data_IF_218645650863
#
_entry.id   IF_218645650863
#
_cell.length_a   1.000
_cell.length_b   1.000
_cell.length_c   1.000
_cell.angle_alpha   90.00
_cell.angle_beta   90.00
_cell.angle_gamma   90.00
#
_symmetry.space_group_name_H-M   'P 1'
#
loop_
_entity.id
_entity.type
_entity.pdbx_description
1 polymer ?
#
# COMPACT_ATOMS: atom_id res chain seq x y z
N UNK A 1 -17.90 -57.67 -25.12
CA UNK A 1 -19.41 -58.14 -24.98
C UNK A 1 -19.83 -57.48 -23.73
N UNK A 2 -20.81 -57.33 -23.36
CA UNK A 2 -22.45 -56.40 -23.94
C UNK A 2 -23.39 -55.64 -23.08
N UNK A 3 -23.62 -54.62 -23.23
CA UNK A 3 -24.63 -53.49 -22.79
C UNK A 3 -25.66 -54.71 -21.72
N UNK A 4 -26.19 -54.29 -20.53
CA UNK A 4 -27.15 -53.55 -20.37
C UNK A 4 -27.26 -52.50 -19.35
N UNK A 5 -28.10 -51.68 -19.54
CA UNK A 5 -28.77 -50.74 -18.38
C UNK A 5 -30.61 -51.11 -18.15
N UNK A 6 -30.79 -50.46 -17.08
CA UNK A 6 -32.24 -50.45 -16.79
C UNK A 6 -32.32 -50.02 -14.98
N UNK A 7 -32.73 -48.98 -15.16
CA UNK A 7 -33.50 -48.12 -13.54
C UNK A 7 -34.38 -48.98 -12.65
N UNK A 8 -34.31 -48.14 -11.71
CA UNK A 8 -35.67 -47.98 -10.45
C UNK A 8 -35.25 -47.12 -9.49
N UNK A 9 -36.27 -46.30 -9.16
CA UNK A 9 -36.04 -44.92 -8.17
C UNK A 9 -36.65 -45.44 -7.01
N UNK A 10 -36.48 -45.21 -5.73
CA UNK A 10 -36.77 -44.84 -5.03
C UNK A 10 -36.30 -44.17 -3.65
N UNK A 11 -36.82 -42.66 -3.63
CA UNK A 11 -36.44 -41.59 -2.69
C UNK A 11 -36.52 -41.81 -0.95
N UNK A 12 -35.64 -41.78 -0.60
CA UNK A 12 -35.40 -42.17 0.83
C UNK A 12 -34.33 -40.89 1.34
N UNK A 13 -35.00 -39.63 2.16
CA UNK A 13 -34.73 -38.64 2.74
C UNK A 13 -33.47 -38.86 3.62
N UNK A 14 -32.58 -38.95 3.04
CA UNK A 14 -31.29 -38.43 4.12
C UNK A 14 -31.11 -37.34 4.96
N UNK A 15 -31.06 -37.51 6.71
CA UNK A 15 -31.08 -36.55 7.15
C UNK A 15 -29.73 -35.62 6.82
N UNK A 16 -30.11 -33.79 6.93
CA UNK A 16 -29.05 -33.18 6.39
C UNK A 16 -28.56 -33.04 7.47
N UNK A 17 -27.05 -33.33 7.83
CA UNK A 17 -25.86 -32.69 8.43
C UNK A 17 -26.06 -31.55 8.80
N UNK A 18 -26.36 -30.71 9.98
CA UNK A 18 -25.82 -29.63 10.44
C UNK A 18 -24.42 -29.31 10.27
N UNK A 19 -24.39 -28.25 9.26
CA UNK A 19 -23.10 -27.54 9.25
C UNK A 19 -22.69 -26.95 10.90
N UNK A 20 -21.28 -27.09 11.14
CA UNK A 20 -21.25 -26.20 12.38
C UNK A 20 -21.59 -24.87 12.23
N UNK A 21 -22.24 -24.05 13.18
CA UNK A 21 -22.38 -23.07 12.84
C UNK A 21 -21.06 -22.36 13.95
N UNK A 22 -20.84 -21.46 13.46
CA UNK A 22 -19.49 -20.48 13.75
C UNK A 22 -19.97 -20.17 15.17
N UNK A 23 -19.11 -20.12 16.48
CA UNK A 23 -19.65 -19.23 17.88
C UNK A 23 -19.80 -17.80 17.61
N UNK A 24 -19.39 -17.53 16.78
CA UNK A 24 -19.47 -15.53 16.24
C UNK A 24 -21.52 -15.49 16.28
N UNK A 25 -21.81 -16.38 15.65
CA UNK A 25 -23.18 -15.67 14.99
C UNK A 25 -24.35 -16.62 16.08
N UNK A 26 -24.03 -17.68 17.29
CA UNK A 26 -24.59 -18.29 18.23
C UNK A 26 -23.71 -16.67 19.49
N UNK A 27 -23.24 -16.06 19.64
CA UNK A 27 -23.36 -14.56 20.71
C UNK A 27 -23.79 -13.36 19.91
N UNK A 28 -23.92 -13.46 18.81
CA UNK A 28 -25.29 -12.03 17.96
C UNK A 28 -26.04 -12.52 18.25
N UNK A 29 -26.79 -13.74 18.23
CA UNK A 29 -28.34 -14.03 18.20
C UNK A 29 -28.79 -14.32 19.98
N UNK A 30 -27.99 -14.47 20.87
CA UNK A 30 -27.98 -14.39 22.17
C UNK A 30 -28.18 -13.20 22.56
N UNK A 31 -27.49 -12.40 22.17
CA UNK A 31 -27.42 -10.78 22.60
C UNK A 31 -28.88 -10.19 21.82
N UNK A 32 -29.20 -10.48 20.34
CA UNK A 32 -30.34 -10.03 19.84
C UNK A 32 -31.97 -10.68 20.81
N UNK A 33 -31.73 -12.06 21.08
CA UNK A 33 -32.83 -12.63 21.92
C UNK A 33 -32.67 -12.32 23.16
N UNK A 34 -31.77 -11.46 23.98
CA UNK A 34 -31.73 -11.51 25.28
C UNK A 34 -32.39 -9.78 25.12
N UNK A 35 -32.17 -9.36 23.86
CA UNK A 35 -32.61 -7.62 23.55
C UNK A 35 -34.30 -7.72 23.51
N UNK A 36 -34.85 -8.82 22.65
CA UNK A 36 -36.28 -9.52 22.53
C UNK A 36 -36.77 -9.24 24.02
N UNK A 37 -36.53 -9.97 24.76
CA UNK A 37 -37.05 -10.36 26.08
C UNK A 37 -37.14 -9.39 26.62
N UNK A 38 -36.83 -8.13 26.54
CA UNK A 38 -36.88 -6.69 27.39
C UNK A 38 -38.12 -5.99 26.70
N UNK A 39 -38.88 -6.32 25.80
CA UNK A 39 -39.75 -5.54 25.44
C UNK A 39 -40.13 -4.67 25.25
N UNK A 40 -39.17 -3.75 24.24
CA UNK A 40 -39.13 -2.55 23.61
C UNK A 40 -39.17 -2.31 22.60
N UNK A 41 -40.41 -1.38 21.70
CA UNK A 41 -40.08 -1.90 20.28
C UNK A 41 -39.26 -0.77 19.37
N UNK A 42 -38.22 -1.44 19.09
CA UNK A 42 -37.17 -0.25 17.92
C UNK A 42 -36.90 -1.48 16.47
N UNK A 43 -37.90 -1.24 15.98
CA UNK A 43 -37.91 -1.76 14.28
C UNK A 43 -36.98 -0.24 14.16
N UNK A 44 -35.19 -0.89 13.67
CA UNK A 44 -34.54 0.36 13.04
C UNK A 44 -34.72 -0.22 11.66
N UNK A 45 -35.93 0.77 10.83
CA UNK A 45 -34.99 0.74 9.11
C UNK A 45 -34.79 2.13 8.86
N UNK A 46 -33.20 1.78 8.58
CA UNK A 46 -32.19 2.83 8.06
C UNK A 46 -32.45 3.09 6.25
N UNK A 47 -32.74 4.60 5.87
CA UNK A 47 -33.13 4.65 4.64
C UNK A 47 -32.44 5.71 4.71
N UNK A 48 -31.12 5.95 3.25
CA UNK A 48 -30.24 7.32 2.80
C UNK A 48 -31.33 7.79 1.62
N UNK A 49 -31.46 9.19 1.77
CA UNK A 49 -31.99 9.78 1.25
C UNK A 49 -31.18 10.67 0.08
N UNK A 50 -31.02 10.67 -1.20
CA UNK A 50 -30.53 10.73 -2.69
C UNK A 50 -29.79 12.32 -2.89
N UNK A 51 -29.85 13.15 -1.93
CA UNK A 51 -30.38 14.24 -2.10
C UNK A 51 -28.71 14.92 -1.08
N UNK A 52 -27.51 14.59 -1.07
CA UNK A 52 -26.71 15.19 -0.89
C UNK A 52 -26.49 15.54 0.66
N UNK A 53 -27.57 15.38 1.55
CA UNK A 53 -26.87 15.64 2.80
C UNK A 53 -27.76 14.63 4.18
N UNK A 54 -26.34 13.65 4.74
CA UNK A 54 -27.30 13.49 5.90
C UNK A 54 -26.43 13.63 6.90
N UNK A 55 -26.45 13.40 8.83
CA UNK A 55 -27.70 13.72 8.99
C UNK A 55 -28.20 14.74 10.09
N UNK A 56 -29.23 14.89 10.09
CA UNK A 56 -30.07 16.20 10.84
C UNK A 56 -30.74 15.37 12.00
N UNK A 57 -30.81 16.22 13.45
CA UNK A 57 -31.93 16.14 14.17
C UNK A 57 -32.89 16.43 14.48
N UNK A 58 -34.09 15.56 14.85
CA UNK A 58 -35.56 15.97 15.19
C UNK A 58 -36.35 15.19 14.87
N UNK A 59 -37.36 14.10 16.08
CA UNK A 59 -37.79 15.01 17.41
C UNK A 59 -37.25 13.69 18.43
N UNK A 60 -36.84 13.99 19.63
CA UNK A 60 -36.58 13.69 20.83
C UNK A 60 -36.14 12.35 20.66
N UNK A 61 -34.76 11.96 20.47
CA UNK A 61 -33.76 11.11 21.64
C UNK A 61 -32.33 10.90 20.53
N UNK A 62 -31.76 11.74 21.38
CA UNK A 62 -29.79 11.37 20.92
C UNK A 62 -29.42 10.09 21.59
N UNK A 63 -28.67 9.29 20.98
CA UNK A 63 -28.43 8.53 21.29
C UNK A 63 -26.61 8.02 21.95
N UNK A 64 -26.71 9.00 23.11
CA UNK A 64 -25.25 9.08 23.46
C UNK A 64 -25.36 7.73 24.10
N UNK A 65 -23.78 7.67 23.53
CA UNK A 65 -23.09 6.45 24.14
C UNK A 65 -22.38 6.93 25.49
N UNK A 66 -22.46 6.40 26.58
CA UNK A 66 -21.68 6.93 27.60
C UNK A 66 -20.38 7.49 27.59
N UNK A 67 -19.81 8.16 26.82
CA UNK A 67 -18.40 8.22 26.13
C UNK A 67 -18.07 8.97 25.17
N UNK A 68 -19.50 9.61 24.26
CA UNK A 68 -19.71 10.37 23.69
C UNK A 68 -18.89 11.01 22.18
N UNK A 69 -19.07 9.46 21.47
CA UNK A 69 -18.90 9.40 20.04
C UNK A 69 -20.26 8.58 19.41
N UNK A 70 -20.13 9.33 17.90
CA UNK A 70 -20.72 9.09 16.96
C UNK A 70 -19.60 7.64 16.18
N UNK A 71 -20.15 6.71 16.10
CA UNK A 71 -19.23 5.85 15.24
C UNK A 71 -19.38 5.50 13.64
N UNK A 72 -18.76 5.34 12.58
CA UNK A 72 -19.36 4.89 11.11
C UNK A 72 -18.26 4.11 10.63
N UNK A 73 -19.03 3.06 9.68
CA UNK A 73 -18.51 2.33 8.27
C UNK A 73 -17.79 2.89 7.89
N UNK A 74 -16.31 2.74 7.62
CA UNK A 74 -15.62 3.68 6.91
C UNK A 74 -16.29 3.85 5.43
N UNK A 75 -16.70 2.92 4.66
CA UNK A 75 -17.13 2.32 3.07
C UNK A 75 -18.14 3.52 3.07
N UNK A 76 -19.05 3.79 3.83
CA UNK A 76 -20.39 4.45 4.23
C UNK A 76 -20.61 5.96 4.01
N UNK A 77 -18.84 6.48 4.45
CA UNK A 77 -18.81 7.44 4.61
C UNK A 77 -17.71 8.31 4.12
N UNK A 78 -16.69 7.20 3.48
CA UNK A 78 -15.79 7.57 2.48
C UNK A 78 -15.60 8.82 1.16
N UNK A 79 -16.64 9.34 1.06
CA UNK A 79 -17.01 10.39 -0.17
C UNK A 79 -17.30 11.86 0.80
N UNK A 80 -17.45 11.62 2.24
CA UNK A 80 -17.92 13.02 2.61
C UNK A 80 -16.58 13.54 3.22
N UNK A 81 -16.54 15.19 2.87
CA UNK A 81 -15.59 16.28 2.49
C UNK A 81 -15.11 16.42 3.60
N UNK A 82 -13.97 17.17 4.13
CA UNK A 82 -13.24 17.68 5.43
C UNK A 82 -14.15 18.56 5.95
N UNK A 83 -14.29 19.75 5.08
CA UNK A 83 -15.29 20.94 5.49
C UNK A 83 -16.73 20.55 5.73
N UNK A 84 -17.23 19.42 5.64
CA UNK A 84 -18.80 19.07 5.67
C UNK A 84 -18.86 18.41 7.14
N UNK A 85 -17.36 17.59 7.49
CA UNK A 85 -17.23 17.48 8.97
C UNK A 85 -16.90 18.65 9.82
N UNK A 86 -15.63 19.48 9.58
CA UNK A 86 -15.51 20.54 10.33
C UNK A 86 -16.74 21.40 10.50
N UNK A 87 -17.23 21.72 10.01
CA UNK A 87 -18.75 22.30 9.95
C UNK A 87 -19.82 21.61 11.20
N UNK A 88 -20.08 20.53 10.83
CA UNK A 88 -20.53 19.10 11.75
C UNK A 88 -20.25 19.61 12.71
N UNK A 89 -19.05 19.56 13.48
CA UNK A 89 -18.84 19.75 14.53
C UNK A 89 -18.26 20.48 14.90
N UNK A 90 -18.56 22.20 14.53
CA UNK A 90 -18.19 23.31 15.12
C UNK A 90 -20.01 23.46 15.49
N UNK A 91 -21.02 23.32 14.73
CA UNK A 91 -22.37 23.06 15.08
C UNK A 91 -22.36 22.59 16.08
N UNK A 92 -22.27 21.44 16.39
CA UNK A 92 -21.98 20.68 17.45
C UNK A 92 -21.74 20.84 18.61
N UNK A 93 -20.23 21.43 18.76
CA UNK A 93 -19.63 22.27 19.53
C UNK A 93 -20.50 23.41 20.48
N UNK A 94 -21.09 24.17 19.47
CA UNK A 94 -22.21 25.53 20.06
C UNK A 94 -23.46 25.04 20.64
N UNK A 95 -23.57 23.61 20.35
CA UNK A 95 -25.24 23.31 20.60
C UNK A 95 -25.10 22.47 22.10
N UNK A 96 -23.80 22.35 22.95
CA UNK A 96 -23.55 21.62 23.68
C UNK A 96 -25.18 22.09 25.25
N UNK A 97 -25.72 21.75 25.64
CA UNK A 97 -26.45 21.53 27.09
C UNK A 97 -25.26 21.69 28.01
N UNK A 98 -25.47 23.09 28.61
CA UNK A 98 -24.50 23.92 29.69
C UNK A 98 -23.96 22.36 31.16
N UNK A 99 -24.67 21.27 30.46
CA UNK A 99 -24.05 19.66 31.52
C UNK A 99 -23.47 18.70 30.89
N UNK A 100 -22.38 19.32 30.20
CA UNK A 100 -20.95 18.50 29.95
C UNK A 100 -20.60 18.34 31.09
N UNK A 101 -20.97 17.64 32.09
CA UNK A 101 -19.76 18.10 33.06
C UNK A 101 -17.91 17.96 33.07
N UNK A 102 -17.65 17.44 32.22
CA UNK A 102 -16.33 17.07 32.20
C UNK A 102 -15.68 17.82 30.57
N UNK A 103 -16.08 18.35 30.09
CA UNK A 103 -15.60 19.26 29.19
C UNK A 103 -14.87 18.65 28.51
N UNK A 104 -15.29 17.52 27.89
CA UNK A 104 -15.04 16.68 26.77
C UNK A 104 -14.96 17.52 25.46
N UNK A 105 -13.90 17.17 24.31
CA UNK A 105 -14.27 17.71 23.13
C UNK A 105 -15.25 16.45 22.69
N UNK A 106 -16.29 17.32 21.61
CA UNK A 106 -17.08 16.45 20.66
C UNK A 106 -16.32 15.74 19.53
N UNK A 107 -16.17 14.31 19.55
CA UNK A 107 -15.19 13.93 18.43
C UNK A 107 -16.38 13.30 17.44
N UNK A 108 -15.83 13.02 16.50
CA UNK A 108 -16.48 12.09 15.27
C UNK A 108 -15.42 10.80 14.98
N UNK A 109 -16.05 9.30 15.29
CA UNK A 109 -14.66 8.41 14.98
C UNK A 109 -15.51 7.55 13.93
N UNK A 110 -14.16 7.10 12.81
CA UNK A 110 -14.69 5.89 12.29
C UNK A 110 -13.72 4.79 12.62
N UNK A 111 -14.69 3.93 12.35
CA UNK A 111 -13.78 2.50 12.94
C UNK A 111 -14.30 1.94 11.64
N UNK A 112 -12.62 0.78 11.51
CA UNK A 112 -12.02 0.20 10.32
C UNK A 112 -12.20 -0.90 10.75
N UNK A 113 -12.70 -2.34 10.39
CA UNK A 113 -12.19 -3.39 10.90
C UNK A 113 -11.00 -3.92 9.93
N UNK A 114 -9.90 -4.36 10.50
CA UNK A 114 -8.72 -4.40 9.54
C UNK A 114 -8.30 -6.13 10.17
N UNK A 115 -8.42 -6.70 8.87
CA UNK A 115 -8.03 -8.37 8.31
C UNK A 115 -6.40 -8.32 8.57
N UNK A 116 -5.71 -7.84 9.89
CA UNK A 116 -4.78 -7.86 9.77
C UNK A 116 -3.44 -8.71 9.93
N UNK A 117 -4.27 -9.96 10.44
CA UNK A 117 -3.91 -11.66 11.37
C UNK A 117 -3.00 -12.22 10.43
N UNK A 118 -3.16 -11.72 8.84
CA UNK A 118 -1.96 -12.20 8.46
C UNK A 118 -0.47 -11.41 7.81
N UNK A 119 -0.54 -10.06 8.24
CA UNK A 119 0.68 -9.54 7.79
C UNK A 119 1.56 -9.28 8.89
N UNK A 120 1.40 -9.56 10.47
CA UNK A 120 2.07 -9.32 11.17
C UNK A 120 3.61 -10.25 11.19
N UNK A 121 4.72 -9.45 11.34
CA UNK A 121 6.47 -9.95 10.96
C UNK A 121 6.08 -11.44 12.35
N UNK A 122 6.79 -12.39 11.82
CA UNK A 122 7.40 -13.56 13.55
C UNK A 122 7.87 -12.68 14.92
N UNK A 123 8.19 -11.72 14.72
CA UNK A 123 8.12 -11.05 16.23
C UNK A 123 7.28 -9.82 16.62
N UNK A 124 6.23 -9.80 15.75
CA UNK A 124 4.76 -8.79 16.21
C UNK A 124 3.84 -10.39 16.47
N UNK A 125 4.13 -11.32 15.54
CA UNK A 125 3.11 -12.69 15.65
C UNK A 125 3.11 -13.21 17.65
N UNK A 126 4.98 -13.12 17.97
CA UNK A 126 5.17 -13.57 18.68
C UNK A 126 5.00 -12.84 20.12
N UNK A 127 5.14 -11.54 19.97
CA UNK A 127 4.35 -10.47 21.02
C UNK A 127 3.09 -10.50 20.74
N UNK A 128 1.87 -10.31 19.74
CA UNK A 128 1.20 -10.31 20.12
C UNK A 128 0.30 -11.81 20.90
N UNK A 129 0.96 -12.61 20.55
CA UNK A 129 0.77 -14.01 21.27
C UNK A 129 0.70 -13.59 22.95
N UNK A 130 1.66 -12.42 23.52
CA UNK A 130 1.87 -12.71 24.85
C UNK A 130 1.07 -11.29 25.33
N UNK A 131 0.36 -10.88 24.44
CA UNK A 131 -0.82 -10.05 24.93
C UNK A 131 -2.47 -10.72 25.30
N UNK A 132 -2.46 -12.11 25.52
CA UNK A 132 -3.83 -12.81 25.15
C UNK A 132 -4.73 -12.61 26.40
N UNK A 133 -5.09 -11.36 26.40
CA UNK A 133 -6.74 -11.11 27.29
C UNK A 133 -7.53 -10.86 26.02
N UNK A 134 -7.27 -10.27 25.04
CA UNK A 134 -8.40 -9.32 24.23
C UNK A 134 -8.03 -9.80 22.74
N UNK A 135 -9.26 -11.40 22.64
CA UNK A 135 -9.30 -11.28 21.50
C UNK A 135 -10.38 -10.04 20.94
N UNK A 136 -9.87 -9.53 20.39
CA UNK A 136 -10.44 -7.76 19.70
C UNK A 136 -9.89 -7.95 17.90
N UNK A 137 -11.13 -8.17 17.34
CA UNK A 137 -11.07 -7.56 16.33
C UNK A 137 -10.23 -6.50 16.38
N UNK A 138 -8.96 -6.26 15.58
CA UNK A 138 -8.15 -5.13 16.05
C UNK A 138 -8.97 -3.82 14.84
N UNK A 139 -9.57 -3.05 15.49
CA UNK A 139 -10.40 -2.20 15.08
C UNK A 139 -9.39 -0.94 14.53
N UNK A 140 -8.81 -0.38 13.50
CA UNK A 140 -8.42 0.83 13.75
C UNK A 140 -8.87 1.74 14.11
N UNK A 141 -9.02 2.92 14.62
CA UNK A 141 -9.89 3.69 15.26
C UNK A 141 -9.51 5.34 14.50
N UNK A 142 -9.96 5.95 13.88
CA UNK A 142 -9.61 7.38 13.48
C UNK A 142 -10.89 8.06 14.01
N UNK A 143 -10.30 9.39 14.75
CA UNK A 143 -10.76 10.47 14.92
C UNK A 143 -11.05 11.41 14.24
N UNK A 144 -12.02 12.57 14.29
CA UNK A 144 -11.65 13.95 13.89
C UNK A 144 -12.24 14.76 14.98
N UNK A 145 -11.34 15.28 15.13
CA UNK A 145 -12.27 16.20 16.56
C UNK A 145 -11.41 17.82 15.89
N UNK A 146 -12.02 18.71 16.95
CA UNK A 146 -11.56 20.15 16.70
C UNK A 146 -10.45 20.52 17.92
N UNK A 147 -9.35 21.38 17.11
CA UNK A 147 -8.27 21.65 17.96
C UNK A 147 -8.79 23.41 19.21
N UNK A 148 -8.34 23.98 19.77
CA UNK A 148 -8.45 25.18 20.48
C UNK A 148 -8.91 26.27 19.11
N UNK A 149 -8.35 25.83 18.23
CA UNK A 149 -8.35 27.05 17.22
C UNK A 149 -9.81 26.88 16.17
N UNK A 150 -10.34 25.89 16.39
CA UNK A 150 -11.43 25.41 15.83
C UNK A 150 -10.92 24.95 14.68
N UNK A 151 -9.71 24.24 14.09
CA UNK A 151 -9.34 23.41 13.07
C UNK A 151 -9.51 22.28 13.03
N UNK A 152 -9.76 21.87 11.83
CA UNK A 152 -10.04 20.03 12.44
C UNK A 152 -8.56 19.69 12.51
N UNK A 153 -9.02 18.32 13.58
CA UNK A 153 -7.85 17.10 13.25
C UNK A 153 -7.97 16.31 13.17
N UNK A 154 -7.48 15.33 11.72
CA UNK A 154 -7.29 14.05 12.06
C UNK A 154 -6.32 12.83 13.01
N UNK A 155 -6.90 12.19 13.92
CA UNK A 155 -5.98 11.22 15.08
C UNK A 155 -6.34 10.14 14.80
N UNK A 156 -5.32 9.66 14.87
CA UNK A 156 -5.54 7.72 14.51
C UNK A 156 -3.84 7.17 14.99
N UNK A 157 -3.70 6.21 15.54
CA UNK A 157 -3.05 5.20 16.05
C UNK A 157 -1.90 4.45 15.05
N UNK A 158 -0.53 4.16 15.50
CA UNK A 158 0.48 3.06 14.43
C UNK A 158 0.45 2.38 15.70
N UNK A 159 -0.08 1.09 15.92
CA UNK A 159 0.46 0.07 17.11
C UNK A 159 2.14 -0.87 16.65
N UNK A 160 2.75 -0.81 17.31
CA UNK A 160 4.02 -2.36 17.09
C UNK A 160 4.86 -1.27 15.96
N UNK A 161 5.10 0.55 16.03
CA UNK A 161 5.75 0.96 15.04
C UNK A 161 7.01 0.10 15.57
N UNK A 162 7.77 0.15 14.27
CA UNK A 162 9.47 0.25 14.10
C UNK A 162 10.50 1.03 14.52
N UNK A 163 10.19 2.32 15.15
CA UNK A 163 10.64 3.17 15.18
C UNK A 163 9.89 3.89 16.27
N UNK A 164 10.79 4.65 17.22
CA UNK A 164 10.33 4.56 18.96
C UNK A 164 10.50 6.08 19.28
N UNK A 165 11.54 7.03 18.23
CA UNK A 165 11.99 8.00 18.54
C UNK A 165 11.47 8.89 17.68
N UNK A 166 11.13 10.68 17.93
CA UNK A 166 10.76 11.46 17.08
C UNK A 166 11.41 11.41 15.38
N UNK A 167 12.80 11.56 16.29
CA UNK A 167 13.75 11.49 14.90
C UNK A 167 13.49 10.86 13.48
N UNK A 168 13.38 9.69 14.25
CA UNK A 168 13.05 8.23 13.02
C UNK A 168 11.80 8.23 12.70
N UNK A 169 10.36 8.71 13.42
CA UNK A 169 9.31 9.00 12.98
C UNK A 169 9.80 10.16 11.86
N UNK A 170 10.24 11.29 12.12
CA UNK A 170 10.28 12.48 11.19
C UNK A 170 10.97 11.70 10.05
N UNK A 171 12.14 11.16 10.02
CA UNK A 171 13.11 10.68 8.79
C UNK A 171 12.10 9.78 8.12
N UNK A 172 11.08 8.93 8.04
CA UNK A 172 10.42 8.26 7.87
C UNK A 172 9.13 8.29 7.50
N UNK A 173 8.21 9.49 7.79
CA UNK A 173 6.91 10.12 8.07
C UNK A 173 7.21 11.61 6.82
N UNK A 174 8.29 11.86 6.95
CA UNK A 174 8.00 13.55 7.03
C UNK A 174 7.87 13.59 4.81
N UNK A 175 8.47 12.93 4.10
CA UNK A 175 8.52 12.78 2.77
C UNK A 175 7.02 12.25 2.64
N UNK A 176 6.59 11.36 3.09
CA UNK A 176 5.42 10.80 2.64
C UNK A 176 4.45 11.87 2.83
N UNK A 177 4.10 12.47 4.42
CA UNK A 177 3.13 13.25 4.87
C UNK A 177 2.98 14.69 4.04
N UNK A 178 4.56 15.50 3.86
CA UNK A 178 4.93 16.34 2.55
C UNK A 178 4.12 16.00 1.24
N UNK A 179 4.49 14.93 0.76
CA UNK A 179 3.66 14.10 -0.85
C UNK A 179 2.06 14.71 -0.59
N UNK A 180 1.69 14.36 0.44
CA UNK A 180 0.29 14.34 0.61
C UNK A 180 -0.18 15.18 1.17
N UNK A 181 0.67 16.37 1.12
CA UNK A 181 0.24 17.78 1.63
C UNK A 181 -0.49 17.95 2.95
N UNK A 182 -0.10 16.47 3.78
CA UNK A 182 -0.31 16.75 5.27
C UNK A 182 0.48 17.41 6.11
N UNK A 183 0.09 18.39 7.01
CA UNK A 183 0.71 18.93 8.09
C UNK A 183 0.24 17.61 9.39
N UNK A 184 1.61 17.96 10.36
CA UNK A 184 1.56 17.16 11.48
C UNK A 184 1.07 18.31 12.75
N UNK A 185 0.06 18.25 12.98
CA UNK A 185 0.09 19.16 14.55
C UNK A 185 0.90 18.53 15.27
N UNK A 186 0.42 17.30 15.99
CA UNK A 186 1.68 16.80 17.15
C UNK A 186 1.93 15.04 16.81
N UNK A 187 2.67 14.45 17.50
CA UNK A 187 3.15 13.38 17.48
C UNK A 187 3.05 13.08 19.26
N UNK A 188 2.54 11.64 19.51
CA UNK A 188 3.03 11.59 20.84
C UNK A 188 3.08 9.95 20.74
N UNK A 189 4.59 9.19 20.80
CA UNK A 189 4.90 7.80 21.68
C UNK A 189 4.86 7.28 22.76
N UNK A 190 3.92 6.52 23.31
CA UNK A 190 3.07 5.70 23.93
C UNK A 190 3.98 4.13 24.28
N UNK A 191 4.79 4.37 25.18
CA UNK A 191 5.49 2.88 25.31
C UNK A 191 4.94 2.44 27.03
N UNK A 192 3.84 2.02 27.11
CA UNK A 192 3.34 1.66 27.80
C UNK A 192 3.52 0.03 28.31
N UNK A 193 3.75 0.01 29.41
CA UNK A 193 3.70 -1.57 29.71
C UNK A 193 2.63 -2.62 29.85
N UNK A 194 1.39 -1.98 29.53
CA UNK A 194 0.57 -2.72 29.20
C UNK A 194 -0.46 -2.62 28.14
N UNK A 195 -0.52 -1.68 27.23
CA UNK A 195 -0.60 -1.47 25.67
C UNK A 195 0.43 -1.56 24.54
N UNK A 196 0.41 -2.50 23.69
CA UNK A 196 1.55 -1.85 22.54
C UNK A 196 1.88 -0.89 22.67
N UNK A 197 3.69 -0.33 22.48
CA UNK A 197 3.85 0.66 22.10
C UNK A 197 3.64 1.21 20.81
N UNK A 198 2.72 2.87 21.02
CA UNK A 198 2.45 2.81 19.65
C UNK A 198 2.07 4.02 19.80
N UNK A 199 2.38 4.97 18.02
CA UNK A 199 2.47 6.53 18.19
C UNK A 199 1.01 6.50 18.15
N UNK A 200 0.29 8.16 18.57
CA UNK A 200 -0.65 8.79 18.38
C UNK A 200 -0.25 9.76 17.44
N UNK A 201 -0.85 10.29 16.24
CA UNK A 201 -0.48 10.93 15.16
C UNK A 201 -1.57 12.00 14.97
N UNK A 202 -1.64 13.19 15.17
CA UNK A 202 -2.60 14.03 14.86
C UNK A 202 -1.74 15.30 13.39
N UNK A 203 -3.21 14.87 12.73
CA UNK A 203 -3.06 15.46 11.39
C UNK A 203 -3.86 16.95 11.00
N UNK A 204 -3.48 17.96 10.39
CA UNK A 204 -4.51 18.68 9.49
C UNK A 204 -5.01 18.68 8.30
N UNK A 205 -5.77 18.19 8.02
CA UNK A 205 -6.30 17.22 6.75
C UNK A 205 -6.49 18.46 5.93
N UNK A 206 -5.86 18.79 4.48
CA UNK A 206 -6.63 19.79 3.82
C UNK A 206 -8.30 19.70 3.81
N UNK A 207 -8.63 20.77 2.97
CA UNK A 207 -10.30 20.93 2.68
C UNK A 207 -10.58 20.19 1.48
N UNK A 208 -9.64 19.91 0.41
CA UNK A 208 -10.28 19.39 -0.93
C UNK A 208 -10.61 17.87 -0.25
N UNK A 209 -9.68 17.25 0.61
CA UNK A 209 -9.71 16.04 0.95
C UNK A 209 -10.91 15.36 1.57
N UNK A 210 -11.20 14.01 1.84
CA UNK A 210 -12.23 13.10 1.91
C UNK A 210 -12.23 12.51 3.28
N UNK A 211 -13.19 11.78 3.86
CA UNK A 211 -12.75 10.93 4.91
C UNK A 211 -11.85 9.81 4.19
N UNK A 212 -12.36 8.85 3.03
CA UNK A 212 -11.46 8.08 2.57
C UNK A 212 -10.11 8.47 2.30
N UNK A 213 -9.81 9.51 1.83
CA UNK A 213 -8.56 10.26 1.70
C UNK A 213 -7.75 10.16 2.83
N UNK A 214 -8.32 11.16 4.02
CA UNK A 214 -7.66 10.33 5.83
C UNK A 214 -7.42 9.44 5.66
N UNK A 215 -8.41 8.37 5.90
CA UNK A 215 -8.30 6.78 5.72
C UNK A 215 -7.23 5.92 4.98
N UNK A 216 -7.36 6.68 3.60
CA UNK A 216 -5.94 6.37 3.11
C UNK A 216 -4.57 6.74 3.51
N UNK A 217 -4.51 8.05 3.68
CA UNK A 217 -3.45 8.78 4.77
C UNK A 217 -3.00 7.96 5.90
N UNK A 218 -3.70 7.52 6.53
CA UNK A 218 -3.63 6.52 7.96
C UNK A 218 -3.02 5.61 7.83
N UNK A 219 -3.64 5.03 6.68
CA UNK A 219 -2.80 3.31 6.33
C UNK A 219 -1.72 3.65 5.82
N UNK A 220 -1.40 4.68 4.77
CA UNK A 220 -0.06 4.56 4.05
C UNK A 220 1.00 4.60 5.64
N UNK A 221 0.76 5.65 6.46
CA UNK A 221 1.62 5.84 7.37
C UNK A 221 1.83 4.87 8.25
N UNK A 222 0.52 4.30 8.82
CA UNK A 222 0.54 2.66 9.46
C UNK A 222 1.70 2.01 9.02
N UNK A 223 1.75 1.75 7.62
CA UNK A 223 2.88 0.88 6.60
C UNK A 223 3.68 1.46 6.55
N UNK A 224 4.10 2.58 6.72
CA UNK A 224 5.59 3.08 6.65
C UNK A 224 6.41 2.98 7.87
N UNK A 225 5.33 3.37 9.06
CA UNK A 225 6.20 2.95 10.13
C UNK A 225 5.79 1.60 11.17
N UNK A 226 4.99 0.46 10.19
CA UNK A 226 4.61 -0.60 11.10
C UNK A 226 5.67 -1.56 10.26
N UNK A 227 6.78 -1.00 9.22
CA UNK A 227 7.15 -1.80 8.30
C UNK A 227 8.76 -1.45 8.34
N UNK A 228 9.89 -2.14 8.49
CA UNK A 228 10.73 -1.69 8.44
C UNK A 228 11.33 -1.61 6.80
N UNK A 229 10.33 -2.27 5.89
CA UNK A 229 10.40 -2.56 4.29
C UNK A 229 10.01 -1.76 3.70
N UNK A 230 8.90 -0.60 4.25
CA UNK A 230 8.28 0.21 3.34
C UNK A 230 8.33 1.25 3.39
N UNK A 231 9.61 2.08 3.68
CA UNK A 231 10.20 3.30 3.01
C UNK A 231 10.15 3.56 1.51
N UNK A 232 9.54 4.38 0.90
CA UNK A 232 9.20 4.72 -0.31
C UNK A 232 10.48 5.42 -1.18
N UNK A 233 11.63 5.21 -0.42
CA UNK A 233 12.42 5.86 -0.71
C UNK A 233 13.46 4.97 -1.34
N UNK A 234 13.22 3.74 -0.79
CA UNK A 234 14.21 2.60 -1.54
C UNK A 234 13.06 1.17 -2.41
N UNK A 235 14.05 0.83 -3.20
CA UNK A 235 13.06 -0.05 -3.93
C UNK A 235 11.86 -1.32 -3.23
N UNK A 236 12.80 -1.73 -2.33
CA UNK A 236 11.67 -2.68 -1.13
C UNK A 236 10.42 -2.10 -0.96
N UNK A 237 10.75 -0.70 -0.50
CA UNK A 237 9.37 -0.28 0.45
C UNK A 237 8.71 0.39 -0.40
N UNK A 238 8.76 1.24 -1.56
CA UNK A 238 8.01 1.60 -2.88
C UNK A 238 7.32 0.24 -3.18
N UNK A 239 8.36 -0.86 -4.14
CA UNK A 239 7.59 -2.22 -4.02
C UNK A 239 6.01 -2.42 -3.07
N UNK A 240 6.65 -2.59 -1.58
CA UNK A 240 5.76 -3.22 -0.88
C UNK A 240 4.25 -2.33 -0.46
N UNK A 241 4.62 -0.82 -0.76
CA UNK A 241 3.54 -0.14 -0.90
C UNK A 241 2.53 -0.15 -2.52
N UNK A 242 3.15 -0.56 -3.07
CA UNK A 242 2.62 -0.74 -4.07
C UNK A 242 2.24 -1.93 -4.09
N UNK A 243 2.18 -3.29 -3.46
CA UNK A 243 1.63 -4.23 -3.21
C UNK A 243 0.59 -4.04 -2.53
N UNK A 244 0.42 -3.17 -1.47
CA UNK A 244 -0.79 -2.76 -1.06
C UNK A 244 -1.83 -2.03 -1.47
N UNK A 245 -1.64 -1.49 -3.12
CA UNK A 245 -2.25 -1.01 -3.31
C UNK A 245 -2.00 0.86 -2.92
N UNK A 246 -1.13 1.39 -2.30
CA UNK A 246 -0.60 2.54 -2.04
C UNK A 246 0.11 3.32 -3.00
N UNK A 247 -0.33 3.12 -4.31
CA UNK A 247 0.46 3.64 -5.63
C UNK A 247 0.50 5.06 -5.51
N UNK A 248 -0.52 6.17 -4.64
CA UNK A 248 -0.05 7.31 -4.68
C UNK A 248 0.93 7.88 -3.74
N UNK A 249 1.29 7.12 -3.10
CA UNK A 249 2.48 7.26 -1.98
C UNK A 249 3.86 7.57 -3.11
N UNK A 250 4.07 7.33 -4.34
CA UNK A 250 4.93 7.36 -5.04
C UNK A 250 4.95 8.53 -5.81
N UNK A 251 3.44 9.41 -5.92
CA UNK A 251 3.60 10.93 -6.10
C UNK A 251 4.36 11.58 -5.72
N UNK A 252 5.79 12.84 -6.29
CA UNK A 252 6.34 13.27 -5.80
C UNK A 252 7.55 12.90 -5.68
N UNK A 253 7.61 11.54 -5.75
CA UNK A 253 8.98 10.83 -6.14
C UNK A 253 9.74 11.66 -7.12
N UNK A 254 11.13 11.96 -6.96
CA UNK A 254 12.04 11.85 -8.16
C UNK A 254 12.08 10.67 -8.92
N UNK A 255 12.28 10.24 -10.05
CA UNK A 255 12.99 9.47 -10.86
C UNK A 255 14.68 9.15 -10.18
N UNK A 256 15.24 7.77 -10.19
CA UNK A 256 16.71 7.93 -9.69
C UNK A 256 17.11 6.93 -9.72
N UNK A 257 18.52 6.50 -9.37
CA UNK A 257 18.81 5.49 -9.41
C UNK A 257 18.12 3.90 -9.03
N UNK A 258 17.45 4.40 -8.42
CA UNK A 258 16.80 2.73 -8.40
C UNK A 258 15.04 2.88 -8.68
N UNK A 259 14.81 3.83 -8.92
CA UNK A 259 13.31 4.39 -9.68
C UNK A 259 13.17 4.79 -11.10
N UNK A 260 12.51 3.81 -11.81
CA UNK A 260 12.09 4.62 -13.38
C UNK A 260 10.68 4.21 -13.17
N UNK A 261 9.74 5.22 -14.26
CA UNK A 261 8.62 5.00 -14.49
C UNK A 261 8.11 5.28 -15.71
N UNK A 262 7.41 4.41 -16.46
CA UNK A 262 6.81 4.73 -17.63
C UNK A 262 5.55 4.97 -17.72
N UNK A 263 5.13 5.75 -18.88
CA UNK A 263 3.21 5.87 -18.52
C UNK A 263 3.14 4.85 -19.82
N UNK A 264 3.55 4.46 -20.37
CA UNK A 264 3.21 3.01 -21.23
C UNK A 264 3.86 2.10 -21.45
N UNK A 265 3.01 0.43 -21.02
CA UNK A 265 3.60 -0.18 -20.98
C UNK A 265 5.09 -0.36 -22.59
N UNK A 266 5.65 -1.34 -22.39
CA UNK A 266 6.96 -1.63 -23.52
C UNK A 266 5.88 -2.16 -24.44
N UNK A 267 6.40 -1.75 -25.74
CA UNK A 267 5.59 -2.65 -26.65
C UNK A 267 6.40 -3.77 -27.05
N UNK A 268 6.47 -4.80 -26.52
CA UNK A 268 6.80 -6.22 -26.08
C UNK A 268 6.41 -6.98 -27.66
N UNK A 269 5.26 -6.34 -28.94
CA UNK A 269 5.66 -6.67 -30.15
C UNK A 269 7.16 -6.58 -30.67
N UNK A 270 7.48 -4.87 -30.84
CA UNK A 270 8.79 -4.88 -31.15
C UNK A 270 10.09 -5.28 -30.45
N UNK A 271 11.16 -5.40 -31.42
CA UNK A 271 12.83 -5.83 -30.79
C UNK A 271 12.97 -4.48 -30.34
N UNK A 272 12.92 -3.20 -30.52
CA UNK A 272 13.51 -2.16 -30.07
C UNK A 272 12.88 -2.04 -28.58
N UNK A 273 11.98 -2.00 -28.09
CA UNK A 273 11.45 -2.32 -27.27
C UNK A 273 11.59 -3.56 -26.24
N UNK A 274 11.58 -4.52 -26.89
CA UNK A 274 11.99 -5.91 -25.86
C UNK A 274 13.31 -5.57 -25.30
N UNK A 275 14.22 -5.08 -26.20
CA UNK A 275 16.07 -4.65 -26.12
C UNK A 275 15.59 -3.28 -25.19
N UNK A 276 14.96 -2.33 -25.23
CA UNK A 276 14.62 -1.01 -24.01
C UNK A 276 14.52 -1.59 -22.90
N UNK A 277 13.19 -2.97 -22.27
CA UNK A 277 12.89 -3.48 -21.05
C UNK A 277 14.11 -4.37 -20.23
N UNK A 278 14.68 -4.71 -21.50
CA UNK A 278 16.04 -5.86 -21.14
C UNK A 278 16.80 -4.85 -20.46
N UNK A 279 17.10 -3.38 -21.29
CA UNK A 279 18.47 -2.73 -20.83
C UNK A 279 18.03 -1.98 -19.88
N UNK A 280 16.95 -1.56 -19.03
CA UNK A 280 16.13 -1.04 -18.00
C UNK A 280 16.26 -1.52 -16.97
N UNK A 281 15.70 -3.30 -17.03
CA UNK A 281 15.77 -4.02 -16.00
C UNK A 281 17.62 -4.65 -15.83
N UNK A 282 18.57 -4.64 -16.73
CA UNK A 282 19.76 -5.19 -16.66
C UNK A 282 20.31 -4.27 -15.83
N UNK A 283 20.09 -2.67 -16.09
CA UNK A 283 20.69 -1.78 -15.14
C UNK A 283 20.33 -1.46 -13.79
N UNK A 284 19.37 -1.81 -13.46
CA UNK A 284 19.43 -2.25 -12.02
C UNK A 284 19.98 -3.52 -11.68
N UNK A 285 20.06 -4.52 -12.17
CA UNK A 285 20.25 -5.94 -11.77
C UNK A 285 22.23 -5.40 -11.53
N UNK A 286 22.30 -4.85 -12.18
CA UNK A 286 23.57 -4.12 -12.03
C UNK A 286 24.25 -2.58 -11.40
N UNK A 287 23.02 -1.99 -10.68
CA UNK A 287 23.20 -1.27 -9.46
C UNK A 287 23.25 -2.27 -7.97
N UNK A 288 24.08 -1.33 -7.22
CA UNK A 288 24.05 -2.03 -5.60
C UNK A 288 22.66 -2.35 -5.05
N UNK A 289 21.80 -1.47 -5.24
CA UNK A 289 20.28 -1.78 -4.40
C UNK A 289 19.10 -2.14 -5.66
N UNK A 290 19.58 -2.54 -6.63
CA UNK A 290 19.05 -3.18 -7.39
C UNK A 290 17.55 -2.44 -8.43
N UNK A 291 16.23 -2.06 -8.07
CA UNK A 291 15.40 -0.83 -8.59
C UNK A 291 14.02 -1.51 -8.51
N UNK A 292 13.09 -0.50 -8.84
CA UNK A 292 11.83 -0.44 -9.07
C UNK A 292 11.30 0.13 -10.64
N UNK A 293 11.11 -1.16 -11.32
CA UNK A 293 10.45 -0.21 -12.85
C UNK A 293 8.75 -0.30 -12.61
N UNK A 294 8.05 1.26 -12.70
CA UNK A 294 6.52 1.17 -12.75
C UNK A 294 6.06 1.18 -13.96
N UNK A 295 5.18 0.69 -14.76
CA UNK A 295 4.41 1.36 -15.67
C UNK A 295 2.90 1.75 -14.86
N UNK A 296 2.62 3.25 -16.06
CA UNK A 296 1.26 3.98 -15.34
C UNK A 296 1.48 4.92 -14.85
N UNK A 297 2.84 5.36 -14.47
CA UNK A 297 3.04 6.92 -13.83
C UNK A 297 3.37 8.09 -15.09
N UNK A 298 3.38 9.07 -14.99
CA UNK A 298 4.23 10.22 -15.48
C UNK A 298 4.51 11.17 -14.87
N UNK A 299 5.78 11.85 -15.71
CA UNK A 299 6.46 12.43 -15.08
C UNK A 299 6.71 13.59 -15.84
N UNK A 300 6.94 14.80 -14.85
CA UNK A 300 7.39 16.18 -15.15
C UNK A 300 8.54 16.51 -14.62
N UNK A 301 9.06 17.98 -15.11
CA UNK A 301 10.27 17.73 -15.05
C UNK A 301 9.89 19.10 -13.98
N UNK A 302 11.13 18.68 -12.87
CA UNK A 302 11.09 19.59 -11.52
C UNK A 302 12.33 20.98 -11.76
N UNK A 303 11.84 22.02 -11.04
CA UNK A 303 12.90 23.55 -11.06
C UNK A 303 14.26 23.20 -11.73
N UNK A 304 14.87 22.01 -10.65
CA UNK A 304 16.45 21.44 -11.08
C UNK A 304 16.49 20.13 -11.94
N UNK A 305 15.19 19.97 -12.90
CA UNK A 305 15.60 19.66 -14.04
C UNK A 305 15.25 17.63 -13.96
N UNK A 306 14.80 17.28 -12.84
CA UNK A 306 14.50 16.19 -12.60
C UNK A 306 13.26 15.77 -12.63
N UNK A 307 12.93 14.49 -13.24
CA UNK A 307 11.85 14.09 -13.83
C UNK A 307 11.21 13.41 -12.36
N UNK A 308 9.82 14.29 -12.18
CA UNK A 308 9.00 13.79 -10.70
C UNK A 308 7.83 13.31 -11.10
N UNK A 309 7.20 12.01 -10.47
CA UNK A 309 6.27 11.42 -10.67
C UNK A 309 4.97 12.42 -10.05
N UNK A 310 4.29 12.46 -11.29
CA UNK A 310 3.42 13.58 -11.14
C UNK A 310 1.36 13.24 -11.06
N UNK A 311 1.96 11.77 -12.13
CA UNK A 311 -0.01 10.95 -12.43
C UNK A 311 0.05 9.64 -12.34
N UNK A 312 -0.90 8.74 -11.82
CA UNK A 312 -0.88 7.82 -12.02
C UNK A 312 -1.99 7.67 -13.47
N UNK A 313 -1.76 7.14 -14.62
CA UNK A 313 -2.25 6.92 -15.65
C UNK A 313 -2.44 4.94 -16.00
N UNK A 314 -3.14 4.26 -14.93
CA UNK A 314 -3.14 2.73 -15.31
C UNK A 314 -3.17 2.52 -16.54
N UNK A 315 -2.83 1.65 -16.96
CA UNK A 315 -3.05 0.91 -18.20
C UNK A 315 -3.97 0.07 -18.18
N UNK A 316 -5.11 -0.06 -19.24
CA UNK A 316 -6.39 -0.69 -19.21
C UNK A 316 -6.36 -1.97 -18.95
N UNK A 317 -6.90 -2.53 -18.14
CA UNK A 317 -7.06 -4.19 -17.54
C UNK A 317 -7.02 -4.93 -18.34
N UNK A 318 -6.10 -6.45 -17.86
CA UNK A 318 -5.70 -6.99 -19.14
C UNK A 318 -4.57 -6.61 -19.97
N UNK A 319 -4.08 -5.05 -20.14
CA UNK A 319 -3.14 -4.63 -21.41
C UNK A 319 -1.76 -5.40 -21.27
N UNK A 320 -1.59 -5.99 -20.01
CA UNK A 320 -0.29 -6.49 -19.81
C UNK A 320 -0.41 -8.37 -19.89
N UNK A 321 0.86 -9.07 -20.40
CA UNK A 321 0.80 -10.25 -20.02
C UNK A 321 2.55 -10.38 -19.21
N UNK A 322 2.26 -10.82 -18.15
CA UNK A 322 3.38 -11.35 -17.73
C UNK A 322 4.12 -12.25 -17.77
N UNK A 323 3.95 -13.48 -18.47
CA UNK A 323 4.65 -14.40 -19.00
C UNK A 323 5.43 -14.02 -20.00
N UNK A 324 5.17 -13.13 -21.17
CA UNK A 324 5.85 -12.46 -22.30
C UNK A 324 7.07 -11.46 -21.46
N UNK A 325 6.27 -10.83 -20.50
CA UNK A 325 7.76 -10.10 -20.06
C UNK A 325 8.39 -11.00 -19.44
N UNK A 326 8.70 -11.56 -18.75
CA UNK A 326 9.52 -12.46 -17.97
C UNK A 326 10.24 -12.92 -18.95
N UNK A 327 9.52 -13.95 -20.05
CA UNK A 327 10.54 -14.50 -21.27
C UNK A 327 11.80 -13.59 -21.86
N UNK A 328 10.79 -12.38 -22.41
CA UNK A 328 11.63 -11.55 -22.75
C UNK A 328 12.71 -11.10 -21.93
N UNK A 329 12.70 -10.91 -20.69
CA UNK A 329 13.80 -10.61 -19.67
C UNK A 329 15.18 -11.84 -19.92
N UNK A 330 14.36 -12.97 -19.63
CA UNK A 330 14.99 -14.16 -19.52
C UNK A 330 15.97 -14.61 -20.63
N UNK A 331 14.98 -14.54 -21.96
CA UNK A 331 16.03 -14.31 -22.89
C UNK A 331 16.85 -13.44 -23.46
N UNK A 332 16.86 -12.13 -23.13
CA UNK A 332 17.79 -11.08 -23.56
C UNK A 332 18.89 -11.22 -22.42
N UNK A 333 18.64 -11.41 -21.64
CA UNK A 333 19.62 -10.83 -19.95
C UNK A 333 20.38 -12.25 -19.73
N UNK A 334 21.86 -11.88 -19.29
CA UNK A 334 22.88 -13.17 -19.16
C UNK A 334 23.93 -12.48 -18.04
N UNK A 335 23.82 -13.05 -16.97
CA UNK A 335 23.21 -14.17 -16.33
C UNK A 335 21.70 -13.72 -16.11
N UNK A 336 20.82 -14.77 -15.86
CA UNK A 336 19.72 -14.51 -15.44
C UNK A 336 19.50 -13.81 -14.24
N UNK A 337 18.90 -12.78 -13.84
CA UNK A 337 18.85 -11.97 -12.97
C UNK A 337 17.81 -12.57 -11.73
N UNK A 338 18.03 -13.52 -10.56
CA UNK A 338 17.85 -13.43 -9.26
C UNK A 338 16.50 -12.89 -8.80
N UNK A 339 15.17 -13.35 -8.03
CA UNK A 339 14.50 -13.07 -7.28
C UNK A 339 13.73 -11.43 -7.99
N UNK A 340 13.88 -11.79 -9.06
CA UNK A 340 12.84 -10.25 -10.34
C UNK A 340 11.18 -10.66 -10.42
N UNK A 341 10.75 -9.81 -9.67
CA UNK A 341 9.20 -10.00 -9.76
C UNK A 341 8.69 -9.19 -10.79
N UNK A 342 7.61 -9.61 -11.42
CA UNK A 342 6.68 -8.96 -12.48
C UNK A 342 5.59 -9.17 -11.83
N UNK A 343 4.77 -7.95 -11.67
CA UNK A 343 3.31 -8.33 -10.90
C UNK A 343 2.39 -7.08 -11.46
N UNK A 344 1.55 -7.33 -10.91
CA UNK A 344 0.22 -6.11 -11.63
C UNK A 344 -0.46 -5.70 -10.39
N UNK A 345 -0.20 -4.64 -10.37
CA UNK A 345 -1.15 -3.55 -8.85
C UNK A 345 -2.27 -3.05 -9.73
N UNK A 346 -3.69 -3.65 -9.09
CA UNK A 346 -4.99 -3.21 -9.26
C UNK A 346 -5.07 -1.64 -9.15
N UNK A 347 -5.73 -0.88 -9.81
CA UNK A 347 -5.71 0.81 -9.66
C UNK A 347 -6.93 1.39 -10.22
N UNK A 348 -7.35 1.57 -9.85
CA UNK A 348 -8.80 1.86 -10.46
C UNK A 348 -9.36 1.02 -11.75
N UNK A 349 -9.45 1.78 -12.50
CA UNK A 349 -10.20 0.75 -13.95
C UNK A 349 -9.00 0.42 -14.45
N UNK A 350 -7.71 0.28 -14.37
CA UNK A 350 -6.58 -0.56 -14.75
C UNK A 350 -5.79 -1.03 -13.73
N UNK A 351 -4.77 -1.48 -14.64
CA UNK A 351 -3.58 -2.16 -13.89
C UNK A 351 -1.87 -1.37 -14.14
N UNK A 352 -1.29 -1.23 -12.85
CA UNK A 352 -0.03 -1.12 -12.66
C UNK A 352 0.98 -1.89 -13.25
N UNK A 353 2.00 -2.12 -14.55
CA UNK A 353 2.96 -2.95 -14.09
C UNK A 353 4.15 -2.89 -13.30
N UNK A 354 4.49 -3.63 -12.19
CA UNK A 354 5.73 -3.41 -11.24
C UNK A 354 6.37 -4.73 -11.31
N UNK A 355 7.77 -3.66 -12.22
CA UNK A 355 8.92 -4.57 -12.21
C UNK A 355 9.71 -4.94 -10.63
N UNK A 356 9.73 -5.46 -9.63
CA UNK A 356 10.78 -5.25 -8.88
C UNK A 356 12.13 -6.05 -8.99
N UNK A 357 13.52 -5.17 -9.02
CA UNK A 357 14.65 -6.07 -8.92
C UNK A 357 15.40 -6.00 -8.07
N UNK A 358 15.51 -7.11 -7.37
CA UNK A 358 16.02 -6.76 -6.35
C UNK A 358 17.40 -6.67 -6.33
N UNK A 359 18.59 -6.59 -5.25
CA UNK A 359 19.80 -6.44 -5.47
C UNK A 359 20.86 -7.97 -5.79
N UNK A 360 22.10 -7.95 -6.64
CA UNK A 360 22.54 -8.92 -7.34
C UNK A 360 23.39 -9.31 -6.59
N UNK A 361 24.14 -10.35 -6.50
CA UNK A 361 25.17 -10.66 -6.23
C UNK A 361 26.41 -9.92 -6.91
N UNK A 362 27.43 -9.04 -6.26
CA UNK A 362 28.60 -8.55 -7.21
C UNK A 362 29.48 -9.27 -8.00
N UNK A 363 29.32 -11.25 -7.48
CA UNK A 363 30.09 -11.99 -8.65
C UNK A 363 29.34 -12.49 -9.82
N UNK A 364 27.94 -12.30 -9.90
CA UNK A 364 27.32 -12.49 -10.45
C UNK A 364 26.87 -11.45 -11.61
N UNK A 365 27.73 -9.90 -11.94
CA UNK A 365 28.32 -8.87 -12.19
C UNK A 365 29.03 -8.61 -13.19
N UNK A 366 29.37 -7.95 -14.42
CA UNK A 366 27.50 -7.42 -14.96
C UNK A 366 27.03 -8.19 -15.61
N UNK A 367 25.61 -8.21 -15.71
CA UNK A 367 24.26 -8.35 -16.38
C UNK A 367 24.60 -7.88 -17.99
N UNK A 368 24.64 -8.63 -18.74
CA UNK A 368 24.35 -8.17 -20.22
C UNK A 368 23.31 -8.85 -20.85
N UNK A 369 23.34 -7.70 -21.80
CA UNK A 369 21.75 -7.43 -22.38
C UNK A 369 22.15 -7.97 -24.15
N UNK A 370 21.49 -9.03 -24.55
CA UNK A 370 21.95 -10.01 -25.74
C UNK A 370 21.00 -8.65 -26.93
N UNK A 371 21.72 -7.89 -27.79
CA UNK A 371 21.90 -6.91 -28.91
C UNK A 371 22.41 -5.76 -28.23
N UNK A 372 22.38 -5.00 -29.47
CA UNK A 372 22.61 -3.42 -29.51
C UNK A 372 22.06 -2.41 -30.39
N UNK A 373 21.17 -1.40 -29.56
CA UNK A 373 20.78 -0.86 -30.43
C UNK A 373 21.68 0.14 -31.52
N UNK A 374 21.67 0.07 -32.78
CA UNK A 374 22.42 0.34 -34.08
C UNK A 374 21.73 1.44 -34.98
N UNK A 375 21.98 2.67 -35.07
CA UNK A 375 20.92 3.47 -35.69
C UNK A 375 19.46 2.92 -36.01
N UNK A 376 19.26 2.81 -34.92
CA UNK A 376 17.27 2.74 -34.34
C UNK A 376 17.06 1.33 -34.77
N UNK A 377 18.00 0.39 -35.11
CA UNK A 377 18.28 -0.93 -35.32
C UNK A 377 18.42 -1.92 -34.05
N UNK A 378 17.81 -3.11 -33.74
CA UNK A 378 18.24 -3.58 -32.63
C UNK A 378 19.12 -4.97 -33.41
N UNK A 379 20.40 -4.93 -33.65
CA UNK A 379 21.50 -5.81 -34.26
C UNK A 379 21.64 -6.98 -32.80
N UNK A 380 21.68 -8.23 -33.42
CA UNK A 380 21.64 -9.54 -32.94
C UNK A 380 23.14 -9.74 -32.11
N UNK A 381 23.96 -9.46 -32.64
CA UNK A 381 25.24 -9.81 -32.95
C UNK A 381 26.08 -9.22 -32.15
N UNK A 382 25.60 -8.22 -31.14
CA UNK A 382 26.13 -7.56 -30.38
C UNK A 382 25.37 -7.85 -28.95
N UNK A 383 26.12 -6.98 -27.93
CA UNK A 383 25.61 -7.08 -26.45
C UNK A 383 25.81 -5.47 -25.76
N UNK A 384 25.03 -5.39 -25.00
CA UNK A 384 25.08 -4.17 -24.19
C UNK A 384 25.80 -4.00 -22.42
N UNK A 385 26.04 -3.77 -22.27
CA UNK A 385 26.53 -3.94 -20.37
C UNK A 385 25.50 -2.17 -19.77
N UNK A 386 24.19 -2.47 -19.73
CA UNK A 386 23.91 -1.22 -18.69
C UNK A 386 24.03 -1.13 -17.67
N UNK A 387 24.82 0.36 -17.56
CA UNK A 387 24.98 0.89 -15.87
C UNK A 387 24.05 1.94 -15.23
N UNK A 388 23.21 1.71 -14.28
CA UNK A 388 22.41 3.25 -13.89
C UNK A 388 23.52 4.42 -13.79
N UNK A 389 23.30 5.74 -13.61
CA UNK A 389 23.94 6.53 -12.98
C UNK A 389 22.73 7.15 -12.83
N UNK A 390 22.62 7.56 -11.60
CA UNK A 390 21.07 8.94 -11.26
C UNK A 390 20.30 8.13 -12.03
N UNK A 391 19.44 9.05 -12.35
CA UNK A 391 18.08 8.71 -13.13
C UNK A 391 18.61 8.79 -14.40
N UNK A 392 19.68 8.50 -15.36
CA UNK A 392 19.83 8.29 -16.23
C UNK A 392 20.74 6.38 -16.40
N UNK A 393 20.36 5.95 -17.63
CA UNK A 393 21.24 4.77 -18.19
C UNK A 393 22.25 5.16 -19.22
N UNK A 394 23.44 4.56 -19.33
CA UNK A 394 24.65 4.45 -20.10
C UNK A 394 25.26 3.22 -20.39
N UNK A 395 25.83 2.61 -21.37
CA UNK A 395 26.31 1.42 -21.55
C UNK A 395 28.21 1.52 -21.20
N UNK A 396 28.11 0.52 -20.71
CA UNK A 396 30.00 0.39 -20.50
C UNK A 396 29.97 0.62 -21.71
N UNK A 397 31.59 1.24 -21.76
CA UNK A 397 32.44 1.70 -22.88
C UNK A 397 33.32 0.19 -22.69
N UNK A 398 33.88 0.14 -24.70
CA UNK A 398 34.62 -0.80 -24.98
C UNK A 398 36.10 -1.07 -24.02
N UNK A 399 36.11 -0.02 -23.52
CA UNK A 399 37.30 0.21 -23.32
C UNK A 399 37.60 -0.59 -21.25
N UNK A 400 36.63 -0.12 -21.04
CA UNK A 400 36.42 -0.94 -19.45
C UNK A 400 35.78 -2.93 -19.83
N UNK A 401 34.87 -2.75 -20.55
CA UNK A 401 35.15 -3.97 -21.07
C UNK A 401 36.15 -4.80 -21.40
N UNK A 402 37.48 -4.25 -22.02
CA UNK A 402 38.36 -4.40 -22.22
C UNK A 402 39.33 -4.81 -21.37
N UNK A 403 39.64 -3.88 -20.00
CA UNK A 403 39.95 -3.79 -19.16
C UNK A 403 39.49 -4.82 -18.11
N UNK A 404 38.52 -5.22 -18.03
CA UNK A 404 37.48 -6.62 -17.09
C UNK A 404 38.18 -7.28 -17.62
N UNK A 405 38.04 -7.94 -19.08
CA UNK A 405 38.62 -8.83 -19.78
C UNK A 405 39.98 -9.14 -19.58
N UNK A 406 41.30 -8.00 -19.79
CA UNK A 406 42.38 -8.51 -19.56
C UNK A 406 43.40 -8.92 -17.74
N UNK A 407 41.90 -7.99 -17.08
CA UNK A 407 42.50 -8.17 -15.97
C UNK A 407 41.71 -9.76 -15.53
N UNK A 408 40.65 -10.51 -15.49
CA UNK A 408 40.49 -12.13 -15.64
C UNK A 408 41.49 -12.73 -16.30
N UNK A 409 41.70 -12.36 -17.60
CA UNK A 409 42.94 -13.60 -18.17
C UNK A 409 44.36 -13.61 -17.44
N UNK A 410 44.36 -12.32 -17.22
CA UNK A 410 45.98 -12.57 -15.78
C UNK A 410 45.41 -12.87 -14.50
N UNK A 411 44.25 -12.73 -13.96
CA UNK A 411 44.14 -13.49 -12.52
C UNK A 411 44.23 -15.08 -12.92
N UNK A 412 43.43 -15.21 -13.87
CA UNK A 412 43.74 -16.81 -14.27
C UNK A 412 44.86 -17.37 -14.67
N UNK A 413 45.92 -16.54 -15.31
CA UNK A 413 47.10 -16.93 -15.55
C UNK A 413 48.06 -16.85 -14.31
N UNK A 414 47.71 -15.91 -13.46
CA UNK A 414 48.30 -16.23 -12.27
C UNK A 414 48.00 -17.71 -11.65
N UNK A 415 46.95 -17.67 -11.29
CA UNK A 415 45.82 -19.49 -10.59
C UNK A 415 46.76 -20.26 -11.54
N UNK A 416 47.45 -19.99 -13.09
CA UNK A 416 47.63 -20.98 -13.45
C UNK A 416 49.09 -21.28 -13.50
N UNK A 417 50.05 -21.28 -12.11
CA UNK A 417 50.31 -22.39 -12.27
C UNK A 417 50.01 -23.64 -11.18
N UNK A 418 49.18 -24.30 -12.28
CA UNK A 418 48.42 -25.67 -12.13
C UNK A 418 49.02 -26.75 -12.77
#
# INVERSE_FOLDING_TARGET
>A
MTNHCVLARSSESLPRLRQPQTMSGILCRKRYELLNQLGGPYDMDMKWDEGDKAVIFGNQKVFYSRGGGCEFERDSISAVKVPSIRKTLKDSSRSEPKNNPRGLPIDFTVVSEVSDAGRLSDWQLENAFKSFVWEIEKKNFENFSLNSDGELLFVFSVDFPVCRTEIDFRERASLYLSRVSAEVDSIRFFDNRVDPPAWEIRLLPPDDWTVGRCSEVSEGLRMLLRYRKANPSAPIGAYTLLMAGKAETLLGQPESDWLEVKRKGYGIAEQSQKHELACDVAAFANSTDGGLLIVGFSTEKDPAGRDILTMIHPPRRGSFNLQTYMQVIANRITPPVEGIRVELVSYRDGDLLVIFIPPQPKEMQPYLVRGASVSGRVSGAYFSIPQRIGSDKSTMSPERVHSMLVAGRSFLQMKGDI
#
